data_IF_829234872150
#
_entry.id   IF_829234872150
#
_cell.length_a   1.000
_cell.length_b   1.000
_cell.length_c   1.000
_cell.angle_alpha   90.00
_cell.angle_beta   90.00
_cell.angle_gamma   90.00
#
_symmetry.space_group_name_H-M   'P 1'
#
loop_
_entity.id
_entity.type
_entity.pdbx_description
1 polymer ?
#
# COMPACT_ATOMS: atom_id res chain seq x y z
N UNK A 1 -25.58 -52.95 -53.87
CA UNK A 1 -24.60 -52.38 -53.07
C UNK A 1 -23.59 -51.01 -53.37
N UNK A 2 -23.53 -50.22 -52.36
CA UNK A 2 -22.82 -49.41 -52.72
C UNK A 2 -21.44 -49.91 -51.96
N UNK A 3 -20.29 -49.39 -52.56
CA UNK A 3 -18.63 -49.67 -51.74
C UNK A 3 -17.93 -48.31 -51.16
N UNK A 4 -17.24 -49.08 -50.54
CA UNK A 4 -16.50 -47.28 -49.66
C UNK A 4 -15.17 -47.43 -50.82
N UNK A 5 -15.16 -45.71 -50.81
CA UNK A 5 -13.58 -45.73 -51.41
C UNK A 5 -13.10 -44.82 -50.25
N UNK A 6 -11.70 -44.50 -50.60
CA UNK A 6 -10.62 -43.82 -50.24
C UNK A 6 -9.62 -43.11 -51.04
N UNK A 7 -9.24 -42.03 -51.02
CA UNK A 7 -8.28 -41.37 -52.01
C UNK A 7 -7.64 -40.32 -51.00
N UNK A 8 -6.29 -40.59 -50.75
CA UNK A 8 -5.33 -39.16 -50.34
C UNK A 8 -5.31 -38.48 -51.46
N UNK A 9 -5.92 -36.86 -51.10
CA UNK A 9 -5.59 -35.79 -51.77
C UNK A 9 -4.47 -34.45 -50.56
N UNK A 10 -3.32 -33.84 -50.94
CA UNK A 10 -3.04 -32.75 -50.51
C UNK A 10 -4.06 -32.04 -49.67
N UNK A 11 -3.66 -31.39 -48.77
CA UNK A 11 -4.45 -30.38 -47.60
C UNK A 11 -4.85 -29.47 -48.78
N UNK A 12 -6.24 -29.03 -48.31
CA UNK A 12 -6.79 -28.18 -49.37
C UNK A 12 -7.57 -27.09 -48.38
N UNK A 13 -7.65 -25.91 -49.10
CA UNK A 13 -7.71 -24.47 -48.46
C UNK A 13 -9.84 -24.66 -48.01
N UNK A 14 -10.26 -24.04 -47.28
CA UNK A 14 -11.16 -23.69 -46.91
C UNK A 14 -12.11 -23.32 -48.39
N UNK A 15 -13.29 -23.82 -47.87
CA UNK A 15 -14.12 -23.27 -49.30
C UNK A 15 -13.27 -23.88 -50.84
N UNK A 16 -12.55 -24.19 -50.75
CA UNK A 16 -12.31 -25.04 -52.17
C UNK A 16 -13.14 -26.26 -52.44
N UNK A 17 -13.40 -26.23 -53.67
CA UNK A 17 -14.61 -27.34 -55.05
C UNK A 17 -13.73 -28.37 -54.63
N UNK A 18 -13.83 -29.45 -54.73
CA UNK A 18 -13.65 -30.76 -54.83
C UNK A 18 -14.87 -31.27 -55.60
N UNK A 19 -14.33 -31.93 -57.05
CA UNK A 19 -15.06 -32.87 -57.61
C UNK A 19 -14.83 -34.22 -57.33
N UNK A 20 -15.64 -35.23 -57.43
CA UNK A 20 -15.32 -36.93 -57.56
C UNK A 20 -15.97 -37.48 -58.36
N UNK A 21 -15.57 -38.61 -59.43
CA UNK A 21 -16.38 -38.94 -60.39
C UNK A 21 -15.83 -40.60 -59.76
N UNK A 22 -16.76 -41.74 -60.71
CA UNK A 22 -16.10 -42.71 -60.22
C UNK A 22 -16.15 -43.65 -62.16
N UNK A 23 -15.43 -44.68 -61.98
CA UNK A 23 -15.35 -44.87 -63.48
C UNK A 23 -14.99 -46.70 -63.08
N UNK A 24 -16.62 -47.54 -62.99
CA UNK A 24 -16.03 -49.09 -62.78
C UNK A 24 -15.57 -49.55 -63.93
N UNK A 25 -14.48 -50.51 -64.10
CA UNK A 25 -14.51 -51.36 -65.25
C UNK A 25 -15.70 -51.84 -66.19
N UNK A 26 -15.52 -51.72 -67.69
CA UNK A 26 -16.53 -51.82 -67.94
C UNK A 26 -17.74 -50.87 -68.35
N UNK A 27 -17.40 -49.60 -67.15
CA UNK A 27 -18.62 -48.58 -67.55
C UNK A 27 -18.03 -47.29 -67.95
N UNK A 28 -18.64 -46.48 -68.44
CA UNK A 28 -18.40 -45.07 -68.31
C UNK A 28 -18.64 -44.41 -67.47
N UNK A 29 -17.77 -42.52 -67.35
CA UNK A 29 -17.49 -41.98 -65.78
C UNK A 29 -18.92 -41.49 -65.41
N UNK A 30 -19.08 -41.54 -64.22
CA UNK A 30 -19.86 -40.90 -63.28
C UNK A 30 -20.19 -39.88 -63.49
N UNK A 31 -21.44 -39.26 -63.87
CA UNK A 31 -21.58 -37.54 -63.00
C UNK A 31 -20.66 -37.18 -61.69
N UNK A 32 -20.32 -36.12 -62.09
CA UNK A 32 -19.42 -34.80 -60.94
C UNK A 32 -20.10 -35.02 -59.45
N UNK A 33 -20.03 -35.47 -58.59
CA UNK A 33 -19.90 -34.86 -56.95
C UNK A 33 -19.00 -33.68 -56.77
N UNK A 34 -19.75 -32.55 -56.37
CA UNK A 34 -18.95 -31.55 -55.77
C UNK A 34 -19.19 -31.78 -54.47
N UNK A 35 -18.01 -31.80 -53.69
CA UNK A 35 -18.28 -31.03 -52.16
C UNK A 35 -16.83 -29.95 -52.18
N UNK A 36 -17.53 -29.47 -50.93
CA UNK A 36 -16.95 -28.05 -50.43
C UNK A 36 -16.05 -28.52 -49.24
N UNK A 37 -14.70 -27.85 -49.56
CA UNK A 37 -14.06 -28.18 -47.74
C UNK A 37 -14.29 -27.48 -46.99
N UNK A 38 -14.75 -27.62 -46.00
CA UNK A 38 -15.34 -27.31 -44.47
C UNK A 38 -14.25 -26.67 -43.80
N UNK A 39 -14.32 -25.48 -43.29
CA UNK A 39 -13.59 -24.39 -42.44
C UNK A 39 -13.24 -25.13 -40.77
N UNK A 40 -11.88 -25.69 -40.44
CA UNK A 40 -11.67 -25.92 -39.01
C UNK A 40 -11.81 -24.52 -38.31
N UNK A 41 -12.56 -24.99 -37.44
CA UNK A 41 -12.69 -23.58 -36.23
C UNK A 41 -10.88 -23.27 -36.09
N UNK A 42 -10.49 -22.00 -35.48
CA UNK A 42 -9.05 -21.79 -35.11
C UNK A 42 -9.21 -22.06 -33.53
N UNK A 43 -7.82 -22.17 -33.36
CA UNK A 43 -7.84 -22.62 -31.57
C UNK A 43 -7.71 -21.05 -30.82
N UNK A 44 -8.16 -21.37 -29.99
CA UNK A 44 -8.56 -20.17 -28.55
C UNK A 44 -6.75 -19.65 -28.95
N UNK A 45 -7.20 -18.14 -28.66
CA UNK A 45 -5.34 -17.07 -28.61
C UNK A 45 -4.91 -17.19 -26.82
N UNK A 46 -3.96 -17.27 -26.96
CA UNK A 46 -3.04 -16.91 -25.60
C UNK A 46 -3.05 -15.78 -24.93
N UNK A 47 -4.04 -15.47 -24.32
CA UNK A 47 -3.67 -13.73 -24.08
C UNK A 47 -2.92 -13.20 -22.65
N UNK A 48 -1.94 -12.71 -22.05
CA UNK A 48 -1.43 -12.15 -21.02
C UNK A 48 -2.54 -11.47 -20.04
N UNK A 49 -1.93 -11.32 -19.15
CA UNK A 49 -2.90 -10.78 -17.82
C UNK A 49 -3.12 -9.49 -18.46
N UNK A 50 -4.73 -8.66 -18.20
CA UNK A 50 -5.42 -7.82 -18.34
C UNK A 50 -6.01 -7.11 -16.89
N UNK A 51 -5.26 -6.39 -16.89
CA UNK A 51 -5.58 -5.36 -15.57
C UNK A 51 -6.55 -4.05 -16.20
N UNK A 52 -6.73 -3.37 -14.99
CA UNK A 52 -7.46 -1.85 -14.63
C UNK A 52 -6.89 -0.90 -15.33
N UNK A 53 -5.34 -0.80 -15.81
CA UNK A 53 -4.25 -0.38 -16.35
C UNK A 53 -3.83 -0.45 -17.51
N UNK A 54 -3.92 -1.60 -18.02
CA UNK A 54 -3.67 -2.41 -19.49
C UNK A 54 -4.20 -1.18 -20.62
N UNK A 55 -3.56 -1.02 -21.25
CA UNK A 55 -3.91 0.08 -22.76
C UNK A 55 -3.53 -0.89 -23.98
N UNK A 56 -2.81 -1.95 -23.93
CA UNK A 56 -2.91 -3.02 -24.84
C UNK A 56 -2.42 -4.03 -24.52
N UNK A 57 -3.27 -5.10 -25.05
CA UNK A 57 -3.99 -6.59 -25.28
C UNK A 57 -2.95 -7.15 -25.77
N UNK A 58 -2.01 -8.13 -25.01
CA UNK A 58 -0.84 -8.65 -25.87
C UNK A 58 -1.02 -10.26 -25.78
N UNK A 59 -0.50 -11.27 -26.39
CA UNK A 59 -0.54 -12.66 -26.44
C UNK A 59 -0.27 -13.13 -28.19
N UNK A 60 -0.61 -14.79 -27.60
CA UNK A 60 -0.02 -15.29 -29.01
C UNK A 60 -1.24 -16.24 -29.62
N UNK A 61 -1.47 -16.33 -30.59
CA UNK A 61 -2.16 -16.35 -31.55
C UNK A 61 -1.84 -17.48 -32.69
N UNK A 62 -2.57 -18.08 -33.42
CA UNK A 62 -2.21 -18.28 -34.79
C UNK A 62 -1.45 -17.09 -36.29
N UNK A 63 -0.45 -17.67 -36.80
CA UNK A 63 0.44 -16.89 -37.47
C UNK A 63 -0.28 -16.47 -38.28
N UNK A 64 -0.30 -14.88 -38.33
CA UNK A 64 -1.25 -13.68 -39.18
C UNK A 64 -2.13 -13.74 -38.84
N UNK A 65 -3.06 -14.46 -38.14
CA UNK A 65 -4.31 -14.43 -37.81
C UNK A 65 -4.80 -13.23 -36.93
N UNK A 66 -5.82 -12.78 -37.87
CA UNK A 66 -6.46 -11.36 -37.30
C UNK A 66 -7.25 -11.42 -36.06
N UNK A 67 -6.74 -10.83 -35.21
CA UNK A 67 -7.37 -10.89 -33.61
C UNK A 67 -8.53 -9.80 -33.50
N UNK A 68 -10.31 -10.04 -32.88
CA UNK A 68 -10.37 -9.32 -32.66
C UNK A 68 -11.12 -9.05 -31.34
N UNK A 69 -11.30 -7.61 -30.66
CA UNK A 69 -11.47 -7.50 -29.08
C UNK A 69 -12.53 -6.90 -29.26
N UNK A 70 -13.35 -7.46 -28.39
CA UNK A 70 -14.90 -6.90 -27.69
C UNK A 70 -14.85 -6.65 -26.99
N UNK A 71 -14.81 -5.28 -26.27
CA UNK A 71 -15.46 -4.87 -24.63
C UNK A 71 -17.01 -4.86 -24.55
N UNK A 72 -16.92 -4.78 -23.33
CA UNK A 72 -18.42 -4.61 -23.27
C UNK A 72 -19.05 -4.35 -23.37
N UNK A 73 -18.85 -2.40 -23.46
CA UNK A 73 -19.79 -1.46 -24.26
C UNK A 73 -20.14 -1.75 -25.47
N UNK A 74 -19.83 -3.03 -26.44
CA UNK A 74 -19.67 -3.59 -27.77
C UNK A 74 -18.52 -3.20 -28.60
N UNK A 75 -17.91 -1.79 -28.28
CA UNK A 75 -16.66 -1.81 -29.09
C UNK A 75 -15.52 -2.50 -29.46
N UNK A 76 -15.08 -2.61 -30.90
CA UNK A 76 -14.23 -3.90 -31.00
C UNK A 76 -13.13 -3.13 -31.50
N UNK A 77 -11.86 -3.65 -31.23
CA UNK A 77 -10.55 -3.33 -31.44
C UNK A 77 -10.02 -4.43 -32.27
N UNK A 78 -8.90 -4.19 -33.36
CA UNK A 78 -8.53 -5.45 -33.79
C UNK A 78 -7.08 -4.74 -34.28
N UNK A 79 -6.42 -5.96 -34.47
CA UNK A 79 -5.07 -6.36 -34.85
C UNK A 79 -4.43 -7.67 -35.52
N UNK A 80 -3.60 -7.99 -36.34
CA UNK A 80 -3.15 -8.99 -36.71
C UNK A 80 -1.83 -9.38 -35.99
N UNK A 81 -1.79 -10.63 -36.00
CA UNK A 81 -0.52 -11.22 -34.84
C UNK A 81 0.31 -11.23 -36.21
N UNK A 82 1.59 -11.44 -35.79
CA UNK A 82 2.73 -11.40 -36.55
C UNK A 82 3.12 -12.86 -37.61
N UNK A 83 4.00 -13.08 -37.74
CA UNK A 83 4.82 -14.46 -38.40
C UNK A 83 4.92 -15.34 -37.53
N UNK A 84 4.99 -15.05 -36.13
CA UNK A 84 5.15 -15.80 -35.06
C UNK A 84 4.45 -16.01 -34.24
N UNK A 85 3.21 -15.25 -34.68
CA UNK A 85 1.99 -15.20 -33.59
C UNK A 85 1.33 -14.43 -32.52
N UNK A 86 2.76 -13.47 -32.18
CA UNK A 86 2.54 -12.29 -31.43
C UNK A 86 1.38 -11.46 -31.16
N UNK A 87 0.97 -11.05 -31.22
CA UNK A 87 -0.33 -9.73 -31.13
C UNK A 87 -0.24 -8.59 -30.20
N UNK A 88 -0.57 -7.56 -30.56
CA UNK A 88 -0.98 -6.40 -29.39
C UNK A 88 -2.33 -5.64 -30.24
N UNK A 89 -2.80 -5.34 -29.22
CA UNK A 89 -4.11 -4.98 -29.68
C UNK A 89 -4.76 -3.56 -28.98
N UNK A 90 -4.13 -2.31 -29.31
CA UNK A 90 -4.49 -1.26 -28.15
C UNK A 90 -6.05 -1.36 -27.94
N UNK A 91 -6.34 -1.01 -26.58
CA UNK A 91 -7.78 -0.62 -26.14
C UNK A 91 -7.57 0.37 -25.05
N UNK A 92 -8.89 1.29 -24.63
CA UNK A 92 -8.82 1.96 -23.68
C UNK A 92 -8.95 1.15 -22.24
N UNK A 93 -8.30 2.27 -21.33
CA UNK A 93 -8.56 1.63 -19.79
C UNK A 93 -9.78 1.11 -20.04
N UNK A 94 -10.17 0.19 -19.01
CA UNK A 94 -11.29 -0.61 -18.56
C UNK A 94 -11.08 -0.55 -16.86
N UNK A 95 -12.61 -0.84 -16.62
CA UNK A 95 -12.57 -0.73 -15.10
C UNK A 95 -12.87 -2.54 -14.55
N UNK A 96 -12.14 -2.51 -13.63
CA UNK A 96 -11.96 -4.05 -13.27
C UNK A 96 -13.14 -4.68 -12.67
N UNK A 97 -13.33 -6.00 -13.04
CA UNK A 97 -14.55 -6.79 -13.34
C UNK A 97 -15.13 -6.52 -14.67
N UNK A 98 -14.91 -5.97 -15.40
CA UNK A 98 -15.42 -5.54 -16.57
C UNK A 98 -14.58 -6.89 -18.02
N UNK A 99 -15.66 -7.57 -18.44
CA UNK A 99 -15.16 -8.67 -19.58
C UNK A 99 -15.25 -8.22 -20.92
N UNK A 100 -13.76 -9.15 -21.29
CA UNK A 100 -13.51 -8.62 -22.69
C UNK A 100 -13.31 -9.73 -23.37
N UNK A 101 -14.04 -10.01 -24.31
CA UNK A 101 -14.31 -11.52 -25.57
C UNK A 101 -13.26 -11.13 -26.60
N UNK A 102 -12.24 -12.01 -26.81
CA UNK A 102 -11.41 -12.21 -27.80
C UNK A 102 -11.63 -13.31 -28.86
N UNK A 103 -11.45 -13.03 -30.05
CA UNK A 103 -11.16 -14.24 -30.95
C UNK A 103 -10.21 -13.92 -32.13
N UNK A 104 -10.23 -14.89 -32.38
CA UNK A 104 -8.99 -14.79 -33.88
C UNK A 104 -9.17 -15.30 -35.09
N UNK A 105 -8.89 -14.95 -35.88
CA UNK A 105 -9.36 -15.67 -37.64
C UNK A 105 -8.66 -15.95 -38.34
N UNK A 106 -7.68 -17.14 -38.39
CA UNK A 106 -6.32 -17.18 -39.58
C UNK A 106 -7.38 -16.95 -41.10
N UNK A 107 -6.42 -16.94 -41.86
CA UNK A 107 -6.96 -17.23 -43.64
C UNK A 107 -7.87 -18.42 -44.04
N UNK A 108 -7.14 -19.44 -43.33
CA UNK A 108 -7.88 -20.50 -43.64
C UNK A 108 -8.31 -21.56 -43.13
N UNK A 109 -9.02 -20.65 -41.80
CA UNK A 109 -9.82 -21.27 -41.11
C UNK A 109 -10.51 -20.36 -40.45
N UNK A 110 -12.06 -21.42 -39.71
CA UNK A 110 -13.10 -20.40 -39.48
C UNK A 110 -12.82 -19.80 -38.28
N UNK A 111 -13.28 -18.53 -37.62
CA UNK A 111 -13.42 -17.85 -36.03
C UNK A 111 -12.96 -18.76 -35.30
N UNK A 112 -11.65 -18.95 -34.19
CA UNK A 112 -12.39 -19.20 -32.69
C UNK A 112 -13.53 -19.10 -32.36
N UNK A 113 -13.52 -19.79 -30.88
CA UNK A 113 -14.29 -19.63 -29.88
C UNK A 113 -14.47 -18.68 -29.30
N UNK A 114 -14.88 -17.85 -28.72
CA UNK A 114 -14.87 -17.16 -27.63
C UNK A 114 -14.23 -16.88 -26.72
N UNK A 115 -12.89 -15.96 -26.47
CA UNK A 115 -12.23 -16.43 -25.43
C UNK A 115 -12.77 -15.29 -24.43
N UNK A 116 -13.45 -15.67 -23.24
CA UNK A 116 -13.64 -14.67 -22.51
C UNK A 116 -12.80 -14.40 -21.41
N UNK A 117 -12.17 -13.08 -20.83
CA UNK A 117 -11.46 -12.45 -19.99
C UNK A 117 -12.30 -11.30 -18.86
N UNK A 118 -11.44 -11.71 -18.09
CA UNK A 118 -12.18 -10.33 -16.90
C UNK A 118 -10.81 -9.65 -16.51
N UNK A 119 -11.38 -8.37 -16.50
CA UNK A 119 -10.27 -7.38 -15.77
C UNK A 119 -9.94 -7.79 -14.63
N UNK A 120 -8.61 -7.59 -14.12
CA UNK A 120 -8.03 -7.44 -12.54
C UNK A 120 -8.26 -6.27 -12.17
N UNK A 121 -8.50 -6.11 -11.24
CA UNK A 121 -8.15 -4.78 -10.36
C UNK A 121 -6.51 -4.57 -9.73
N UNK A 122 -6.02 -3.45 -9.87
CA UNK A 122 -4.91 -3.58 -9.42
C UNK A 122 -5.32 -2.86 -7.93
N UNK A 123 -4.18 -3.28 -6.83
CA UNK A 123 -4.42 -3.03 -5.94
C UNK A 123 -3.83 -1.69 -5.61
N UNK A 124 -4.62 -0.42 -4.69
CA UNK A 124 -4.00 1.17 -4.62
C UNK A 124 -2.55 0.89 -3.71
N UNK A 125 -2.10 1.95 -3.58
CA UNK A 125 -0.55 2.49 -2.47
C UNK A 125 -1.54 2.72 -1.49
N UNK A 126 -1.00 2.33 -0.02
CA UNK A 126 -1.34 3.15 0.88
C UNK A 126 -1.79 4.53 0.65
N UNK A 127 -2.82 5.37 1.97
CA UNK A 127 -2.92 6.79 1.65
C UNK A 127 -1.75 6.66 2.72
N UNK A 128 -1.30 8.03 3.22
CA UNK A 128 -1.04 8.29 4.23
C UNK A 128 -1.47 9.27 5.22
N UNK A 129 -1.85 8.89 6.19
CA UNK A 129 -2.42 10.02 7.43
C UNK A 129 -0.95 11.11 8.18
N UNK A 130 -2.04 12.25 8.62
CA UNK A 130 -1.45 13.05 9.23
C UNK A 130 -1.41 12.56 10.77
N UNK A 131 -0.35 13.30 11.86
CA UNK A 131 -0.63 12.77 13.28
C UNK A 131 -2.03 13.38 13.71
N UNK A 132 -2.42 12.84 14.50
CA UNK A 132 -3.84 12.81 15.50
C UNK A 132 -3.31 13.12 16.88
N UNK A 133 -4.76 14.04 17.09
CA UNK A 133 -4.68 14.05 18.56
C UNK A 133 -5.74 14.16 19.47
N UNK A 134 -5.60 13.77 20.74
CA UNK A 134 -6.68 13.82 21.26
C UNK A 134 -7.95 15.06 21.46
N UNK A 135 -9.30 14.72 20.98
CA UNK A 135 -9.96 15.80 20.63
C UNK A 135 -10.19 16.00 19.98
N UNK A 136 -9.60 15.83 18.63
CA UNK A 136 -9.43 15.96 17.22
C UNK A 136 -10.78 15.15 16.55
N UNK A 137 -11.29 16.14 15.31
CA UNK A 137 -12.45 15.62 15.05
C UNK A 137 -12.05 15.98 13.54
N UNK A 138 -11.08 16.28 12.87
CA UNK A 138 -10.88 16.34 11.28
C UNK A 138 -9.36 15.78 11.20
N UNK A 139 -9.72 14.50 10.89
CA UNK A 139 -8.63 13.76 9.64
C UNK A 139 -8.36 14.18 8.59
N UNK A 140 -6.68 14.22 8.63
CA UNK A 140 -5.96 14.89 7.13
C UNK A 140 -5.26 13.91 6.90
N UNK A 141 -4.59 13.68 5.53
CA UNK A 141 -3.72 13.13 4.99
C UNK A 141 -3.76 13.49 3.34
N UNK A 142 -2.81 12.41 2.97
CA UNK A 142 -3.20 12.54 1.62
C UNK A 142 -3.42 11.20 0.65
N UNK A 143 -3.80 10.81 -0.70
CA UNK A 143 -4.22 9.92 -1.12
C UNK A 143 -4.48 10.30 -2.41
N UNK A 144 -4.67 9.15 -3.34
CA UNK A 144 -4.61 9.32 -4.95
C UNK A 144 -5.72 10.40 -5.42
N UNK A 145 -5.50 11.08 -6.29
CA UNK A 145 -6.30 12.56 -6.55
C UNK A 145 -8.10 11.53 -6.99
N UNK A 146 -9.11 12.27 -6.47
CA UNK A 146 -10.13 11.85 -6.14
C UNK A 146 -10.75 10.79 -5.47
N UNK A 147 -9.20 9.82 -5.31
CA UNK A 147 -10.09 8.48 -4.35
C UNK A 147 -11.00 8.84 -3.05
N UNK A 148 -11.69 7.78 -3.21
CA UNK A 148 -12.42 7.80 -2.03
C UNK A 148 -11.90 7.05 -0.90
N UNK A 149 -11.25 7.66 -0.10
CA UNK A 149 -11.42 7.39 1.48
C UNK A 149 -11.83 6.77 2.63
N UNK A 150 -11.49 6.33 3.56
CA UNK A 150 -12.29 5.66 4.42
C UNK A 150 -11.20 5.63 5.54
N UNK A 151 -11.79 6.35 6.87
CA UNK A 151 -11.34 6.16 7.99
C UNK A 151 -12.22 5.05 8.68
N UNK A 152 -11.15 4.21 9.91
CA UNK A 152 -11.93 3.39 10.44
C UNK A 152 -11.36 3.22 11.53
N UNK A 153 -12.32 3.43 12.66
CA UNK A 153 -12.13 3.58 14.22
C UNK A 153 -11.98 2.39 14.36
N UNK A 154 -11.12 2.21 15.95
CA UNK A 154 -11.15 0.78 16.62
C UNK A 154 -12.63 -0.19 16.94
N UNK A 155 -13.45 0.73 16.88
CA UNK A 155 -15.09 0.24 17.13
C UNK A 155 -15.41 -0.25 15.82
N UNK A 156 -14.51 -0.55 14.52
CA UNK A 156 -15.22 -0.74 13.63
C UNK A 156 -16.12 0.41 12.94
N UNK A 157 -16.11 1.62 13.65
CA UNK A 157 -16.87 2.75 12.82
C UNK A 157 -16.09 3.54 11.48
N UNK A 158 -16.87 3.56 10.53
CA UNK A 158 -16.30 3.97 9.25
C UNK A 158 -17.16 5.35 9.16
N UNK A 159 -16.14 5.99 8.81
CA UNK A 159 -15.95 7.64 7.82
C UNK A 159 -15.43 7.46 6.60
N UNK A 160 -16.10 8.49 5.62
CA UNK A 160 -15.79 8.61 4.22
C UNK A 160 -15.78 9.49 3.63
N UNK A 161 -15.02 10.09 2.69
CA UNK A 161 -14.47 11.61 2.07
C UNK A 161 -13.87 11.29 0.98
N UNK A 162 -13.33 11.77 0.03
CA UNK A 162 -13.10 12.26 -1.05
C UNK A 162 -11.52 13.07 -1.04
N UNK A 163 -10.61 12.39 -1.59
CA UNK A 163 -9.53 13.12 -2.11
C UNK A 163 -9.72 14.47 -2.94
N UNK A 164 -9.48 15.65 -3.08
CA UNK A 164 -9.05 16.73 -4.04
C UNK A 164 -8.00 15.91 -5.17
N UNK A 165 -8.28 17.20 -6.18
CA UNK A 165 -7.37 17.06 -7.50
C UNK A 165 -5.79 17.13 -6.77
N UNK A 166 -5.36 17.17 -5.44
CA UNK A 166 -4.24 17.43 -5.32
C UNK A 166 -3.35 15.96 -4.43
N UNK A 167 -4.70 15.34 -4.14
CA UNK A 167 -4.67 14.17 -3.22
C UNK A 167 -4.88 14.79 -1.82
N UNK A 168 -4.92 15.57 -1.42
CA UNK A 168 -5.86 16.05 -0.09
C UNK A 168 -6.65 15.85 0.37
N UNK A 169 -6.83 14.55 1.37
CA UNK A 169 -8.34 14.67 2.21
C UNK A 169 -8.53 15.20 3.30
N UNK A 170 -9.57 15.84 4.00
CA UNK A 170 -10.04 15.98 5.08
C UNK A 170 -11.19 15.36 5.55
N UNK A 171 -11.52 14.29 6.51
CA UNK A 171 -12.64 13.84 7.17
C UNK A 171 -13.06 14.16 8.40
N UNK A 172 -14.69 14.39 8.94
CA UNK A 172 -15.02 14.34 9.66
C UNK A 172 -14.91 13.50 10.72
N UNK A 173 -14.46 12.84 11.76
CA UNK A 173 -15.03 11.96 12.88
C UNK A 173 -15.54 12.53 14.48
N UNK A 174 -16.02 11.76 15.51
CA UNK A 174 -16.08 11.81 16.62
C UNK A 174 -15.03 12.44 17.43
N UNK A 175 -14.61 12.98 18.19
CA UNK A 175 -13.16 12.83 18.73
C UNK A 175 -12.89 11.84 19.29
N UNK A 176 -11.91 11.12 19.25
CA UNK A 176 -10.94 9.85 20.01
C UNK A 176 -10.40 10.31 21.17
N UNK A 177 -9.93 9.47 22.03
CA UNK A 177 -9.40 9.63 22.95
C UNK A 177 -7.66 9.17 23.07
N UNK A 178 -7.05 9.59 23.24
CA UNK A 178 -5.82 9.16 23.25
C UNK A 178 -5.40 7.36 23.25
N UNK A 179 -4.12 7.06 22.73
CA UNK A 179 -3.79 5.48 22.26
C UNK A 179 -5.07 4.63 21.54
N UNK A 180 -5.96 5.36 21.13
CA UNK A 180 -6.58 4.99 20.26
C UNK A 180 -6.41 4.79 18.88
N UNK A 181 -6.48 3.75 17.82
CA UNK A 181 -6.05 3.29 16.54
C UNK A 181 -7.03 4.20 15.54
N UNK A 182 -6.36 4.54 14.90
CA UNK A 182 -6.73 5.01 13.47
C UNK A 182 -6.56 4.19 12.24
N UNK A 183 -7.45 3.79 11.59
CA UNK A 183 -6.93 3.00 10.30
C UNK A 183 -7.64 3.73 9.09
N UNK A 184 -6.95 4.05 8.09
CA UNK A 184 -6.91 4.19 6.71
C UNK A 184 -6.61 3.77 5.60
N UNK A 185 -8.39 3.71 4.86
CA UNK A 185 -7.62 2.91 3.40
C UNK A 185 -8.25 4.24 2.45
N UNK A 186 -7.62 3.74 0.77
CA UNK A 186 -8.16 4.42 0.04
C UNK A 186 -8.85 3.57 -1.06
N UNK A 187 -9.70 4.07 -2.18
CA UNK A 187 -9.96 3.18 -3.13
C UNK A 187 -9.81 4.40 -4.95
N UNK A 188 -9.21 4.35 -5.21
CA UNK A 188 -8.70 5.55 -6.14
C UNK A 188 -10.08 4.64 -7.47
N UNK A 189 -10.48 5.61 -8.42
CA UNK A 189 -11.16 5.08 -9.66
C UNK A 189 -10.37 4.07 -10.16
N UNK A 190 -10.97 2.90 -10.79
CA UNK A 190 -9.90 1.65 -11.11
C UNK A 190 -9.49 0.99 -10.48
N UNK A 191 -9.00 1.13 -9.40
CA UNK A 191 -8.07 0.29 -8.60
C UNK A 191 -9.26 -0.47 -7.45
N UNK A 192 -8.43 -1.48 -6.93
CA UNK A 192 -8.73 -2.30 -5.95
C UNK A 192 -8.37 -1.19 -4.53
N UNK A 193 -9.41 -1.13 -3.30
CA UNK A 193 -9.04 -1.07 -2.10
C UNK A 193 -7.77 -1.43 -1.80
N UNK A 194 -7.12 0.05 -0.89
CA UNK A 194 -5.34 -0.22 -0.14
C UNK A 194 -5.54 -1.17 0.86
N UNK A 195 -4.26 -1.57 1.33
CA UNK A 195 -4.29 -2.35 2.62
C UNK A 195 -4.01 -1.24 3.28
N UNK A 196 -4.36 -0.78 4.54
CA UNK A 196 -4.52 -0.26 6.24
C UNK A 196 -3.21 0.42 6.07
N UNK A 197 -3.26 1.70 6.14
CA UNK A 197 -2.73 2.56 6.91
C UNK A 197 -3.11 3.26 8.39
N UNK A 198 -1.94 3.39 9.15
CA UNK A 198 -2.35 3.75 10.49
C UNK A 198 -2.01 4.40 11.34
N UNK A 199 -2.54 4.91 12.50
CA UNK A 199 -2.22 6.40 13.51
C UNK A 199 -2.35 5.96 14.44
N UNK A 200 -1.65 6.37 15.67
CA UNK A 200 -1.87 6.09 17.29
C UNK A 200 -2.09 7.52 17.41
N UNK A 201 -3.79 7.75 17.97
CA UNK A 201 -3.94 9.21 18.94
C UNK A 201 -3.32 9.49 19.45
N UNK A 202 -2.79 10.38 19.59
CA UNK A 202 -1.34 10.84 20.26
C UNK A 202 -2.39 12.03 21.61
N UNK A 203 -1.47 12.19 22.53
CA UNK A 203 -2.37 13.18 23.29
C UNK A 203 -2.17 14.20 22.90
N UNK A 204 -3.42 15.19 23.42
CA UNK A 204 -3.37 16.58 23.02
C UNK A 204 -2.56 16.99 24.22
N UNK A 205 -1.43 17.21 24.61
CA UNK A 205 -0.56 17.95 25.72
C UNK A 205 -1.48 19.23 25.97
N UNK A 206 -2.10 19.24 26.76
CA UNK A 206 -2.43 20.17 27.43
C UNK A 206 -4.22 20.43 27.55
N UNK A 207 -4.98 18.88 27.18
CA UNK A 207 -6.27 18.94 27.53
C UNK A 207 -6.47 18.31 28.85
N UNK A 208 -5.13 18.39 29.88
CA UNK A 208 -5.86 18.81 31.47
C UNK A 208 -4.59 17.47 32.34
N UNK A 209 -4.11 16.85 31.70
CA UNK A 209 -3.14 16.37 31.95
C UNK A 209 -1.67 16.20 31.89
N UNK A 210 -1.43 17.22 32.83
CA UNK A 210 0.26 17.55 33.26
C UNK A 210 1.00 15.66 33.61
N UNK A 211 2.06 16.00 32.73
CA UNK A 211 2.94 14.63 33.08
C UNK A 211 3.98 15.20 33.11
N UNK A 212 5.54 14.45 33.85
CA UNK A 212 6.42 14.00 33.91
C UNK A 212 7.49 13.10 33.25
N UNK A 213 8.15 13.23 32.59
CA UNK A 213 8.59 12.17 31.90
C UNK A 213 9.97 11.27 32.56
N UNK A 214 9.81 10.12 32.71
CA UNK A 214 10.95 9.18 33.54
C UNK A 214 12.35 10.33 33.60
N UNK A 215 12.73 10.46 34.51
CA UNK A 215 14.10 11.48 34.85
C UNK A 215 14.83 9.97 35.97
N UNK A 216 16.18 9.90 35.07
CA UNK A 216 17.03 9.39 36.03
C UNK A 216 17.88 10.38 36.54
N UNK A 217 19.33 10.09 37.49
CA UNK A 217 20.22 10.52 37.80
C UNK A 217 21.51 10.81 37.02
N UNK A 218 22.20 11.52 36.81
CA UNK A 218 22.76 12.53 36.12
C UNK A 218 22.17 13.40 34.77
N UNK A 219 20.67 13.28 34.78
CA UNK A 219 19.99 14.07 33.87
C UNK A 219 19.80 15.70 34.59
N UNK A 220 20.04 16.48 33.31
CA UNK A 220 19.96 17.79 33.87
C UNK A 220 18.56 18.94 33.89
N UNK A 221 18.17 18.49 32.98
CA UNK A 221 16.76 18.85 32.24
C UNK A 221 15.80 17.83 32.26
N UNK A 222 14.36 18.22 32.81
CA UNK A 222 13.18 17.54 33.07
C UNK A 222 12.43 18.04 32.42
N UNK A 223 11.63 16.48 31.35
CA UNK A 223 10.39 17.12 30.20
C UNK A 223 8.95 16.94 30.89
N UNK A 224 8.22 16.95 29.69
CA UNK A 224 6.49 16.69 30.27
C UNK A 224 5.84 17.59 29.19
N UNK A 225 4.51 17.43 29.52
CA UNK A 225 3.55 17.60 29.06
C UNK A 225 2.12 18.33 30.02
N UNK A 226 2.12 19.40 29.53
CA UNK A 226 1.13 20.39 30.19
C UNK A 226 -0.36 20.70 28.90
N UNK A 227 -1.08 21.38 29.55
CA UNK A 227 -1.84 22.32 28.63
C UNK A 227 -1.00 23.19 27.75
N UNK A 228 -1.05 23.53 26.25
CA UNK A 228 -0.52 24.55 25.94
C UNK A 228 -0.32 26.29 26.07
N UNK A 229 0.50 26.70 26.18
CA UNK A 229 0.86 28.31 26.50
C UNK A 229 0.27 28.31 28.15
N UNK A 230 0.76 27.26 28.95
CA UNK A 230 0.19 27.51 30.14
C UNK A 230 1.24 27.32 31.29
N UNK A 231 1.19 28.28 32.64
CA UNK A 231 1.71 28.43 33.38
C UNK A 231 1.85 27.27 34.30
N UNK A 232 2.90 26.43 34.35
CA UNK A 232 3.88 25.37 35.35
C UNK A 232 4.60 25.86 36.57
N UNK A 233 3.89 25.37 37.71
CA UNK A 233 5.50 25.29 38.69
C UNK A 233 5.79 23.95 38.91
N UNK A 234 7.29 24.13 39.45
CA UNK A 234 7.62 22.89 39.28
C UNK A 234 9.00 23.23 40.79
N UNK A 235 8.81 22.34 41.47
CA UNK A 235 10.03 21.94 42.53
C UNK A 235 10.59 20.79 42.41
N UNK A 236 12.10 20.83 42.70
CA UNK A 236 12.49 19.85 43.20
C UNK A 236 12.64 19.29 45.22
N UNK A 237 12.76 18.09 45.36
CA UNK A 237 12.74 17.83 46.71
C UNK A 237 11.80 18.92 47.52
N UNK A 238 10.73 19.49 47.50
CA UNK A 238 9.64 20.87 47.94
C UNK A 238 10.95 22.11 48.26
N UNK A 239 11.70 21.98 47.41
CA UNK A 239 12.72 23.17 47.48
C UNK A 239 11.69 24.52 46.70
N UNK A 240 12.27 25.49 46.66
CA UNK A 240 11.54 26.69 45.94
C UNK A 240 10.32 26.52 44.81
N UNK A 241 9.48 26.74 44.56
CA UNK A 241 8.54 26.44 43.41
C UNK A 241 8.86 27.71 41.94
N UNK A 242 9.63 27.07 40.91
CA UNK A 242 9.86 27.62 39.89
C UNK A 242 8.41 27.96 38.75
N UNK A 243 8.64 28.73 38.59
CA UNK A 243 7.76 29.58 37.18
C UNK A 243 7.82 29.14 35.94
N UNK A 244 7.31 27.97 35.17
CA UNK A 244 7.69 27.83 33.52
C UNK A 244 6.31 28.08 32.73
N UNK A 245 6.62 28.00 31.89
CA UNK A 245 5.43 28.06 30.73
C UNK A 245 5.76 26.46 29.36
N UNK A 246 4.71 26.02 29.37
CA UNK A 246 4.65 25.27 28.33
C UNK A 246 4.71 25.49 27.26
N UNK A 247 5.21 25.02 26.25
CA UNK A 247 4.89 25.77 24.36
C UNK A 247 3.94 25.57 23.80
N UNK A 248 3.39 26.55 23.04
CA UNK A 248 2.36 26.00 22.13
C UNK A 248 1.66 24.61 21.78
N UNK A 249 3.11 23.84 21.54
CA UNK A 249 2.58 22.09 21.38
C UNK A 249 2.43 21.64 22.80
N UNK A 250 2.29 22.14 23.72
CA UNK A 250 2.23 21.83 25.20
C UNK A 250 3.20 21.33 25.74
N UNK A 251 4.51 20.73 25.17
CA UNK A 251 6.06 20.51 25.88
C UNK A 251 6.16 21.57 26.90
N UNK A 252 7.20 20.61 27.67
CA UNK A 252 7.58 22.02 28.62
C UNK A 252 9.05 21.10 29.23
N UNK A 253 10.01 22.06 29.23
CA UNK A 253 11.43 21.34 29.96
C UNK A 253 11.56 22.36 31.25
N UNK A 254 11.95 22.04 32.34
CA UNK A 254 13.10 22.81 32.81
C UNK A 254 14.66 22.33 33.63
N UNK A 255 15.31 22.79 33.58
CA UNK A 255 16.81 22.46 34.21
C UNK A 255 16.53 22.30 35.65
N UNK A 256 17.07 21.27 36.36
CA UNK A 256 16.66 21.13 37.56
C UNK A 256 18.57 21.10 37.96
N UNK A 257 19.31 21.50 36.95
CA UNK A 257 20.58 21.04 37.62
C UNK A 257 21.28 19.33 37.60
N UNK A 258 22.42 19.38 38.01
CA UNK A 258 22.80 18.01 38.19
C UNK A 258 22.32 17.37 39.53
N UNK A 259 21.83 16.40 39.22
CA UNK A 259 21.05 15.62 40.38
C UNK A 259 21.78 14.23 40.13
N UNK A 260 21.56 13.48 42.00
CA UNK A 260 22.62 12.44 42.35
C UNK A 260 21.60 11.20 42.07
N UNK A 261 20.06 11.44 41.55
CA UNK A 261 19.21 10.50 42.57
C UNK A 261 18.59 10.60 43.77
N UNK A 262 17.63 9.24 43.73
CA UNK A 262 17.21 9.73 45.09
C UNK A 262 16.09 10.76 45.36
N UNK A 263 15.93 11.64 44.87
CA UNK A 263 15.04 12.69 44.64
C UNK A 263 13.78 13.06 44.06
N UNK A 264 13.05 13.67 44.19
CA UNK A 264 11.56 13.47 43.62
C UNK A 264 11.48 14.76 42.93
N UNK A 265 10.54 15.11 41.71
CA UNK A 265 9.98 16.52 41.30
C UNK A 265 8.24 16.61 41.20
N UNK A 266 7.95 17.63 42.17
CA UNK A 266 6.68 17.92 41.72
C UNK A 266 6.32 19.23 40.83
N UNK A 267 5.27 18.90 39.82
CA UNK A 267 4.29 20.11 39.22
C UNK A 267 3.12 19.99 39.33
N UNK A 268 2.75 21.46 39.07
CA UNK A 268 1.14 21.58 38.85
C UNK A 268 1.33 22.76 37.63
N UNK A 269 0.09 22.18 37.45
CA UNK A 269 -0.38 23.46 35.77
C UNK A 269 -1.46 24.35 36.43
N UNK A 270 -1.61 25.40 35.84
CA UNK A 270 -2.69 26.12 36.16
C UNK A 270 -3.60 25.74 35.89
N UNK A 271 -5.05 25.80 35.24
CA UNK A 271 -6.26 24.87 34.87
C UNK A 271 -6.94 26.12 34.32
N UNK A 272 -7.79 25.86 33.45
CA UNK A 272 -8.62 26.88 32.88
C UNK A 272 -9.59 27.59 33.11
N UNK A 273 -9.57 27.47 34.33
CA UNK A 273 -10.79 28.51 35.37
C UNK A 273 -10.02 29.26 36.69
N UNK A 274 -8.15 28.82 36.13
CA UNK A 274 -7.17 30.07 37.09
C UNK A 274 -6.81 29.45 38.02
N UNK A 275 -7.46 28.14 38.39
CA UNK A 275 -7.15 27.59 39.60
C UNK A 275 -5.94 26.42 39.09
N UNK A 276 -4.78 26.04 40.42
CA UNK A 276 -3.72 25.21 40.39
C UNK A 276 -4.48 23.88 40.34
N UNK A 277 -3.93 23.13 39.45
CA UNK A 277 -3.96 21.28 39.44
C UNK A 277 -3.87 20.74 40.71
N UNK A 278 -3.84 19.44 41.30
CA UNK A 278 -3.06 18.88 41.98
C UNK A 278 -2.03 18.59 41.86
N UNK A 279 -0.72 18.21 42.61
CA UNK A 279 0.76 18.19 41.95
C UNK A 279 0.70 16.80 41.49
N UNK A 280 1.75 16.62 40.44
CA UNK A 280 1.93 15.04 39.77
C UNK A 280 3.77 15.33 40.75
N UNK A 281 3.75 13.48 40.76
CA UNK A 281 4.91 13.31 41.26
C UNK A 281 6.19 12.85 40.25
N UNK A 282 7.19 12.88 40.32
CA UNK A 282 7.99 12.01 39.68
C UNK A 282 9.34 11.66 40.63
N UNK A 283 9.53 10.42 41.03
CA UNK A 283 10.76 10.01 41.71
C UNK A 283 11.97 9.74 40.34
N UNK A 284 13.31 10.20 40.73
CA UNK A 284 14.35 10.74 40.13
C UNK A 284 14.86 9.35 40.46
N UNK A 285 15.06 8.28 38.88
CA UNK A 285 15.76 7.18 39.22
C UNK A 285 16.83 7.01 39.78
N UNK A 286 18.07 6.49 40.48
CA UNK A 286 19.17 6.55 40.44
C UNK A 286 19.76 5.07 39.54
N UNK A 287 20.56 5.68 38.77
CA UNK A 287 21.18 4.68 38.08
C UNK A 287 22.49 4.07 38.61
N UNK A 288 22.45 3.11 38.13
CA UNK A 288 23.43 1.81 39.28
C UNK A 288 25.21 2.92 38.68
N UNK A 289 25.79 3.21 39.59
CA UNK A 289 27.14 3.50 38.97
C UNK A 289 28.24 2.81 38.25
N UNK A 290 28.15 2.09 37.09
CA UNK A 290 29.46 1.15 36.60
C UNK A 290 30.39 0.85 37.46
N UNK A 291 31.14 0.21 37.69
CA UNK A 291 32.53 0.02 38.16
C UNK A 291 33.52 0.35 37.45
N UNK A 292 34.15 1.29 37.99
CA UNK A 292 35.57 2.16 37.70
C UNK A 292 36.02 1.12 36.76
N UNK A 293 36.86 1.69 35.77
CA UNK A 293 37.43 0.92 34.69
C UNK A 293 38.51 1.02 35.08
N UNK A 294 39.53 -0.65 35.06
CA UNK A 294 40.75 -0.81 35.60
C UNK A 294 41.67 -0.27 33.99
N UNK A 295 43.03 0.15 34.63
CA UNK A 295 44.00 0.09 33.50
C UNK A 295 45.02 -0.66 33.77
N UNK A 296 45.53 -0.99 32.26
CA UNK A 296 46.81 -2.46 32.72
C UNK A 296 47.98 -1.40 33.07
N UNK A 297 48.99 -1.84 33.49
CA UNK A 297 50.13 -0.65 33.42
C UNK A 297 51.00 -0.82 32.40
N UNK A 298 51.20 0.49 31.85
CA UNK A 298 52.06 0.79 30.41
C UNK A 298 53.17 1.27 30.62
N UNK A 299 54.15 1.35 30.03
CA UNK A 299 55.32 1.82 29.80
C UNK A 299 55.63 2.32 28.50
N UNK A 300 57.15 2.74 28.25
CA UNK A 300 57.13 4.37 27.38
C UNK A 300 57.57 3.46 26.17
N UNK A 301 57.18 1.89 26.11
CA UNK A 301 57.64 1.22 24.51
C UNK A 301 55.93 1.08 23.93
N UNK A 302 54.81 1.10 24.73
CA UNK A 302 53.47 0.92 24.26
C UNK A 302 52.96 2.06 23.59
N UNK A 303 52.06 1.34 22.85
CA UNK A 303 51.27 2.31 21.91
C UNK A 303 49.50 1.92 21.85
N UNK A 304 49.11 0.81 22.80
CA UNK A 304 47.93 0.68 22.82
C UNK A 304 47.79 0.63 24.19
N UNK A 305 46.75 1.84 25.00
CA UNK A 305 46.10 1.01 26.24
C UNK A 305 45.36 0.02 26.67
N UNK A 306 45.43 -1.05 27.38
CA UNK A 306 44.41 -1.79 27.87
C UNK A 306 43.77 -1.78 29.50
N UNK A 307 42.74 -2.44 29.36
CA UNK A 307 42.22 -2.47 30.46
C UNK A 307 40.84 -2.99 30.53
N UNK A 308 40.35 -2.67 31.58
CA UNK A 308 38.70 -3.79 31.55
C UNK A 308 37.80 -2.65 31.93
N UNK A 309 36.63 -2.54 31.29
CA UNK A 309 35.59 -1.95 31.20
C UNK A 309 34.45 -2.34 30.96
N UNK A 310 33.05 -1.93 31.05
CA UNK A 310 31.64 -2.36 30.83
C UNK A 310 31.67 -2.56 29.57
N UNK A 311 31.11 -3.65 29.22
CA UNK A 311 31.25 -4.43 27.88
C UNK A 311 30.10 -3.19 26.95
N UNK A 312 30.67 -2.58 25.53
CA UNK A 312 30.00 -1.87 25.13
C UNK A 312 30.33 -0.48 25.38
N UNK A 313 31.23 -0.35 26.33
CA UNK A 313 31.19 0.92 26.56
C UNK A 313 32.01 1.67 25.37
N UNK A 314 32.16 3.36 24.94
CA UNK A 314 33.18 3.41 23.95
C UNK A 314 34.47 4.30 25.29
N UNK A 315 35.80 3.35 25.28
CA UNK A 315 36.50 4.11 25.93
C UNK A 315 37.36 5.68 25.08
N UNK A 316 37.00 7.23 25.31
CA UNK A 316 37.20 8.38 24.97
C UNK A 316 38.62 8.34 25.09
N UNK A 317 39.36 8.66 24.14
CA UNK A 317 40.87 9.47 24.16
C UNK A 317 40.65 10.44 24.47
N UNK A 318 41.75 11.00 25.73
CA UNK A 318 41.88 12.15 25.57
C UNK A 318 43.26 12.77 25.72
#
# INVERSE_FOLDING_TARGET
>A
MFGNFRVGIPKQDMNKRIWVTQTPQGRIESAREEIRVKGVPASLPIVNEVDSETTQITGKAENNARIIVKLENNSTYTSNANSEGNFSVTIPKQDMNKKIRITQKPSNKLESEVLEIQVKGIKALKPTISDVYEGQTKIKGNAERYANVKIILGNNQEYTGQADSNGNYTITIPAQQANKIIYVTQTPNRKMESDRESTIVKYVSGTGNLTIDPVNSGQDTVYGWARPNTQIQISLNDGGMQSIESEGNGRWSYNIGYNRGNQYIKVRQIQADGTWSSFKYASITQLEKLPNITIDEIDNNQSILRGKGYPRSNSVDK
#
